data_IF_227089891947
#
_entry.id   IF_227089891947
#
_cell.length_a   1.000
_cell.length_b   1.000
_cell.length_c   1.000
_cell.angle_alpha   90.00
_cell.angle_beta   90.00
_cell.angle_gamma   90.00
#
_symmetry.space_group_name_H-M   'P 1'
#
loop_
_entity.id
_entity.type
_entity.pdbx_description
1 polymer ?
#
# COMPACT_ATOMS: atom_id res chain seq x y z
N UNK A 1 -18.23 -21.03 -9.06
CA UNK A 1 -16.90 -20.21 -10.03
C UNK A 1 -16.40 -19.07 -9.18
N UNK A 2 -16.16 -18.91 -7.76
CA UNK A 2 -16.36 -18.04 -6.78
C UNK A 2 -14.67 -17.33 -6.56
N UNK A 3 -14.04 -18.62 -6.93
CA UNK A 3 -12.15 -18.18 -6.96
C UNK A 3 -11.72 -17.11 -8.21
N UNK A 4 -12.34 -17.06 -9.29
CA UNK A 4 -11.90 -16.38 -10.55
C UNK A 4 -12.31 -15.09 -10.24
N UNK A 5 -13.63 -14.91 -9.53
CA UNK A 5 -14.85 -13.78 -9.46
C UNK A 5 -13.58 -12.84 -8.28
N UNK A 6 -13.16 -13.55 -7.15
CA UNK A 6 -12.40 -13.03 -6.64
C UNK A 6 -11.33 -12.51 -6.73
N UNK A 7 -9.99 -13.26 -7.38
CA UNK A 7 -8.99 -13.33 -8.19
C UNK A 7 -9.27 -11.63 -8.72
N UNK A 8 -10.42 -11.78 -10.51
CA UNK A 8 -10.08 -10.79 -10.85
C UNK A 8 -10.38 -9.67 -10.02
N UNK A 9 -10.96 -9.15 -9.67
CA UNK A 9 -11.36 -8.20 -8.31
C UNK A 9 -10.52 -7.89 -7.68
N UNK A 10 -9.61 -8.61 -6.97
CA UNK A 10 -8.41 -8.79 -6.26
C UNK A 10 -7.41 -7.61 -7.27
N UNK A 11 -7.50 -8.42 -8.49
CA UNK A 11 -6.61 -7.81 -9.28
C UNK A 11 -7.05 -6.52 -9.74
N UNK A 12 -7.89 -6.49 -10.43
CA UNK A 12 -8.83 -5.18 -10.83
C UNK A 12 -8.21 -4.28 -9.17
N UNK A 13 -8.83 -4.38 -8.28
CA UNK A 13 -7.96 -3.82 -7.07
C UNK A 13 -6.76 -3.35 -6.83
N UNK A 14 -5.52 -4.23 -7.00
CA UNK A 14 -4.63 -4.16 -7.31
C UNK A 14 -4.16 -3.11 -8.28
N UNK A 15 -4.31 -3.53 -9.16
CA UNK A 15 -4.05 -2.63 -9.99
C UNK A 15 -4.96 -0.98 -10.09
N UNK A 16 -6.20 -0.75 -9.63
CA UNK A 16 -6.38 0.81 -9.43
C UNK A 16 -5.75 0.88 -8.17
N UNK A 17 -5.02 0.60 -7.36
CA UNK A 17 -4.12 0.88 -6.27
C UNK A 17 -2.94 1.06 -6.66
N UNK A 18 -2.56 0.09 -7.70
CA UNK A 18 -1.05 0.66 -8.42
C UNK A 18 -0.78 1.91 -8.93
N UNK A 19 -2.20 2.29 -9.61
CA UNK A 19 -2.24 3.15 -10.00
C UNK A 19 -2.63 4.66 -8.85
N UNK A 20 -3.39 4.64 -8.16
CA UNK A 20 -3.38 5.29 -7.34
C UNK A 20 -2.06 6.03 -6.75
N UNK A 21 -1.37 4.86 -6.56
CA UNK A 21 0.36 4.65 -5.89
C UNK A 21 0.94 5.76 -6.63
N UNK A 22 1.13 5.65 -7.98
CA UNK A 22 1.92 6.16 -8.58
C UNK A 22 1.34 7.60 -8.84
N UNK A 23 0.32 7.86 -8.98
CA UNK A 23 -0.51 9.24 -9.03
C UNK A 23 0.25 9.99 -7.94
N UNK A 24 0.16 9.16 -6.70
CA UNK A 24 0.29 10.02 -5.49
C UNK A 24 1.88 10.12 -5.24
N UNK A 25 2.84 9.36 -5.77
CA UNK A 25 3.84 9.47 -6.16
C UNK A 25 4.75 10.40 -6.90
N UNK A 26 3.83 10.76 -8.25
CA UNK A 26 3.99 12.18 -9.24
C UNK A 26 3.39 13.22 -8.53
N UNK A 27 2.29 13.30 -7.38
CA UNK A 27 2.42 14.62 -6.51
C UNK A 27 2.89 14.99 -5.33
N UNK A 28 4.25 14.22 -5.57
CA UNK A 28 4.85 14.71 -4.53
C UNK A 28 4.41 14.76 -3.20
N UNK A 29 4.33 13.40 -2.19
CA UNK A 29 4.55 13.28 -1.05
C UNK A 29 5.89 13.49 -0.33
N UNK A 30 5.80 14.10 0.39
CA UNK A 30 7.01 14.63 1.82
C UNK A 30 6.96 13.00 2.73
N UNK A 31 8.13 12.71 2.81
CA UNK A 31 8.49 11.74 3.38
C UNK A 31 9.40 12.35 4.68
N UNK A 32 9.10 12.18 5.98
CA UNK A 32 9.71 12.71 7.02
C UNK A 32 9.91 11.51 7.72
N UNK A 33 11.08 10.86 7.84
CA UNK A 33 12.11 9.53 8.42
C UNK A 33 11.69 10.12 10.22
N UNK A 34 11.28 9.28 11.36
CA UNK A 34 11.39 9.23 13.00
C UNK A 34 12.03 8.48 13.49
N UNK A 35 12.36 7.43 12.94
CA UNK A 35 13.04 6.53 13.61
C UNK A 35 14.63 5.91 13.38
N UNK A 36 15.43 5.87 14.18
CA UNK A 36 16.90 5.52 13.93
C UNK A 36 16.95 4.47 13.18
N UNK A 37 16.32 3.51 13.04
CA UNK A 37 15.89 1.66 12.11
C UNK A 37 14.97 2.45 10.94
N UNK A 38 14.56 3.40 10.44
CA UNK A 38 14.04 3.50 9.04
C UNK A 38 12.89 2.71 9.21
N UNK A 39 12.17 2.35 10.21
CA UNK A 39 11.05 1.70 10.47
C UNK A 39 9.44 2.28 10.45
N UNK A 40 9.75 3.80 10.80
CA UNK A 40 8.62 4.63 11.19
C UNK A 40 8.97 5.81 10.25
N UNK A 41 7.84 5.87 9.70
CA UNK A 41 7.57 7.11 8.24
C UNK A 41 6.37 7.80 8.56
N UNK A 42 6.70 9.13 8.50
CA UNK A 42 5.30 10.25 8.28
C UNK A 42 5.32 10.71 6.96
N UNK A 43 4.22 9.96 6.61
CA UNK A 43 3.91 10.39 5.20
C UNK A 43 2.73 11.91 4.63
N UNK A 44 3.76 12.82 4.27
CA UNK A 44 2.74 13.80 4.26
C UNK A 44 2.13 14.06 2.97
N UNK A 45 0.72 13.73 2.85
CA UNK A 45 0.13 13.55 1.49
C UNK A 45 -0.15 15.06 1.16
N UNK A 46 0.28 15.82 0.19
CA UNK A 46 -0.11 16.80 -0.60
C UNK A 46 -1.49 16.80 -1.35
N UNK A 47 -2.20 17.98 -0.85
CA UNK A 47 -3.78 18.22 -1.50
C UNK A 47 -3.48 17.48 -3.38
N UNK A 48 -3.87 17.00 -3.75
CA UNK A 48 -4.31 16.47 -4.86
C UNK A 48 -5.49 17.43 -5.49
N UNK A 49 -5.68 18.29 -6.11
CA UNK A 49 -6.98 18.94 -6.15
C UNK A 49 -7.50 18.51 -6.88
N UNK A 50 -7.30 17.46 -7.73
CA UNK A 50 -8.32 16.55 -8.30
C UNK A 50 -9.22 15.67 -7.82
N UNK A 51 -8.53 15.32 -6.14
CA UNK A 51 -9.07 14.23 -5.61
C UNK A 51 -9.36 14.93 -4.26
N UNK A 52 -10.60 14.97 -3.24
CA UNK A 52 -10.86 15.36 -2.00
C UNK A 52 -10.25 14.58 -1.09
N UNK A 53 -9.38 14.73 -1.30
CA UNK A 53 -8.32 13.52 0.17
C UNK A 53 -7.99 14.83 1.02
N UNK A 54 -7.70 14.35 2.33
CA UNK A 54 -7.95 15.31 3.28
C UNK A 54 -6.39 15.39 3.52
N UNK A 55 -5.41 16.66 3.06
CA UNK A 55 -4.02 16.63 3.50
C UNK A 55 -3.92 16.18 4.70
N UNK A 56 -2.92 15.57 5.13
CA UNK A 56 -3.15 15.01 6.29
C UNK A 56 -1.48 14.11 6.66
N UNK A 57 -0.87 13.51 7.84
CA UNK A 57 0.01 13.16 8.26
C UNK A 57 -0.17 12.01 8.36
N UNK A 58 0.08 11.02 7.55
CA UNK A 58 0.11 9.22 7.87
C UNK A 58 1.41 8.47 8.87
N UNK A 59 1.18 8.29 9.65
CA UNK A 59 2.18 7.28 10.47
C UNK A 59 1.97 6.15 9.85
N UNK A 60 3.44 5.90 9.80
CA UNK A 60 3.30 4.15 9.00
C UNK A 60 4.72 3.11 9.37
N UNK A 61 4.27 2.55 10.15
CA UNK A 61 5.46 1.34 10.95
C UNK A 61 5.45 0.40 9.90
N UNK A 62 6.34 -0.17 9.45
CA UNK A 62 6.85 -1.09 8.06
C UNK A 62 7.46 -2.25 8.53
N UNK A 63 7.55 -2.29 10.10
CA UNK A 63 7.91 -3.74 10.67
C UNK A 63 6.54 -3.91 11.86
N UNK A 64 5.82 -3.41 12.10
CA UNK A 64 4.46 -3.59 12.44
C UNK A 64 3.22 -3.87 11.28
N UNK A 65 3.87 -3.78 9.85
CA UNK A 65 3.02 -3.81 8.64
C UNK A 65 1.51 -2.76 8.94
N UNK A 66 1.38 -1.52 9.71
CA UNK A 66 0.85 -0.62 10.01
C UNK A 66 0.82 0.82 9.60
N UNK A 67 -0.19 1.53 9.08
CA UNK A 67 -0.27 2.35 8.53
C UNK A 67 -1.85 3.25 8.88
N UNK A 68 -1.92 4.20 9.38
CA UNK A 68 -2.86 5.24 9.71
C UNK A 68 -4.29 5.33 9.35
N UNK A 69 -3.95 5.09 7.35
CA UNK A 69 -4.81 5.30 6.79
C UNK A 69 -5.99 3.53 7.09
N UNK A 70 -5.35 2.88 7.98
CA UNK A 70 -6.21 1.74 7.93
C UNK A 70 -6.49 0.97 7.10
N UNK A 71 -6.07 1.41 5.94
CA UNK A 71 -6.36 0.09 4.14
C UNK A 71 -5.37 -0.66 4.68
N UNK A 72 -4.10 -0.87 5.19
CA UNK A 72 -3.17 -1.98 5.12
C UNK A 72 -3.92 -3.12 5.90
N UNK A 73 -4.54 -2.90 7.34
CA UNK A 73 -5.07 -3.54 7.99
C UNK A 73 -6.68 -4.16 6.88
N UNK A 74 -7.04 -3.55 6.77
CA UNK A 74 -8.74 -3.90 6.17
C UNK A 74 -8.50 -4.17 4.75
N UNK A 75 -7.63 -4.76 4.12
CA UNK A 75 -7.26 -4.58 2.71
C UNK A 75 -5.89 -6.03 2.09
N UNK A 76 -5.48 -6.47 3.50
CA UNK A 76 -4.44 -6.85 3.77
C UNK A 76 -3.37 -6.93 2.69
N UNK A 77 -3.67 -5.44 2.02
CA UNK A 77 -2.73 -5.42 0.92
C UNK A 77 -2.27 -3.78 1.56
N UNK A 78 -0.97 -3.11 0.44
CA UNK A 78 0.10 -1.98 0.82
C UNK A 78 -0.93 -0.90 1.05
N UNK A 79 -1.23 -0.55 1.16
CA UNK A 79 -1.94 1.22 0.75
C UNK A 79 -0.60 1.96 0.21
N UNK A 80 -1.38 3.02 -0.32
CA UNK A 80 -0.18 3.81 -1.00
C UNK A 80 1.05 4.34 -0.70
N UNK A 81 0.60 4.72 0.44
CA UNK A 81 1.58 5.10 1.67
C UNK A 81 2.37 4.19 1.79
N UNK A 82 2.52 2.75 2.18
CA UNK A 82 3.37 2.28 2.52
C UNK A 82 3.90 1.30 1.03
N UNK A 83 3.45 1.38 -0.22
CA UNK A 83 4.14 1.56 -0.82
C UNK A 83 5.56 2.70 -1.14
N UNK A 84 5.01 3.67 -1.09
CA UNK A 84 5.87 4.88 -1.00
C UNK A 84 6.92 4.87 0.12
N UNK A 85 6.25 4.71 1.66
CA UNK A 85 7.65 4.38 2.71
C UNK A 85 8.38 3.71 2.09
N UNK A 86 8.13 2.31 1.86
CA UNK A 86 8.98 0.77 0.99
C UNK A 86 9.60 1.08 -0.03
N UNK A 87 9.47 2.26 -0.73
CA UNK A 87 10.08 2.93 -2.24
C UNK A 87 11.49 3.82 -1.44
N UNK A 88 11.10 4.88 -0.14
CA UNK A 88 11.88 5.40 0.12
C UNK A 88 12.86 5.13 1.41
N UNK A 89 12.70 3.64 2.05
CA UNK A 89 12.93 2.66 2.59
C UNK A 89 14.06 1.29 2.10
N UNK A 90 14.46 1.87 0.16
CA UNK A 90 14.78 0.58 -0.34
C UNK A 90 14.08 -0.69 0.12
N UNK A 91 12.76 -0.91 0.92
CA UNK A 91 12.12 -2.47 0.87
C UNK A 91 11.37 -2.56 -0.50
N UNK A 92 11.40 -3.68 -0.28
CA UNK A 92 10.32 -4.47 -1.69
C UNK A 92 8.18 -4.46 -1.20
N UNK A 93 7.94 -3.20 -1.23
CA UNK A 93 6.65 -3.44 -1.00
C UNK A 93 5.75 -4.79 -1.09
N UNK A 94 6.29 -5.34 -1.83
CA UNK A 94 5.16 -7.29 -1.65
C UNK A 94 5.14 -7.90 -1.08
N UNK A 95 6.74 -7.44 -0.02
CA UNK A 95 6.86 -8.40 1.37
C UNK A 95 5.58 -8.00 2.18
N UNK A 96 4.46 -6.83 1.54
CA UNK A 96 3.77 -6.30 2.77
C UNK A 96 2.05 -6.69 2.15
N UNK A 97 2.28 -7.39 1.32
CA UNK A 97 1.02 -8.33 0.22
C UNK A 97 0.91 -9.63 1.74
N UNK A 98 -0.35 -10.05 1.74
CA UNK A 98 -0.74 -10.67 2.71
C UNK A 98 -1.11 -12.33 1.63
N UNK A 99 -0.40 -13.10 1.98
CA UNK A 99 0.12 -14.59 1.32
C UNK A 99 -1.33 -15.12 0.29
N UNK A 100 -2.07 -14.64 1.08
CA UNK A 100 -3.59 -15.30 0.33
C UNK A 100 -3.57 -13.95 -1.13
N UNK A 101 -3.05 -13.44 -1.36
CA UNK A 101 -2.97 -12.72 -2.67
C UNK A 101 -1.30 -12.98 -3.44
N UNK A 102 -0.97 -13.90 -2.80
CA UNK A 102 0.60 -14.30 -3.82
C UNK A 102 -0.11 -15.51 -4.95
N UNK A 103 1.10 -15.51 -6.09
CA UNK A 103 0.57 -16.21 -7.25
C UNK A 103 0.41 -17.85 -6.51
N UNK A 104 1.20 -18.00 -5.42
CA UNK A 104 0.85 -19.61 -5.17
C UNK A 104 -0.31 -19.80 -4.09
N UNK A 105 -0.67 -19.25 -3.78
CA UNK A 105 -2.47 -19.20 -2.87
C UNK A 105 -3.34 -19.25 -4.05
N UNK A 106 -3.02 -18.77 -5.01
CA UNK A 106 -4.00 -18.63 -6.60
C UNK A 106 -3.76 -20.00 -7.28
N UNK A 107 -2.48 -20.57 -7.06
CA UNK A 107 -2.15 -21.14 -8.21
C UNK A 107 -2.63 -22.75 -7.18
N UNK A 108 -2.62 -22.74 -5.91
CA UNK A 108 -3.41 -23.84 -5.01
C UNK A 108 -5.26 -24.06 -5.15
N UNK A 109 -5.59 -23.03 -5.38
CA UNK A 109 -7.21 -23.15 -5.62
C UNK A 109 -6.98 -23.82 -6.72
N UNK A 110 -6.54 -23.78 -7.92
CA UNK A 110 -6.91 -24.38 -9.38
C UNK A 110 -6.03 -25.42 -9.43
N UNK A 111 -5.80 -26.45 -7.99
CA UNK A 111 -5.46 -27.98 -8.71
C UNK A 111 -6.86 -28.59 -7.92
#
# INVERSE_FOLDING_TARGET
>A
MLVKSTYVRCNALFNKRGREAATMLAFGQVYMEFDQCDTQFLVQETINPKEVWLAGDFTIMLDERWCDCGKLQKLHMPCTHVVAACKHAHHEYRNYIHHVYTLESVSNVYK
#
